data_IF_765400997903
#
_entry.id   IF_765400997903
#
_cell.length_a   1.000
_cell.length_b   1.000
_cell.length_c   1.000
_cell.angle_alpha   90.00
_cell.angle_beta   90.00
_cell.angle_gamma   90.00
#
_symmetry.space_group_name_H-M   'P 1'
#
loop_
_entity.id
_entity.type
_entity.pdbx_description
1 polymer ?
#
# COMPACT_ATOMS: atom_id res chain seq x y z
N UNK A 1 -15.07 -4.79 32.76
CA UNK A 1 -14.52 -5.61 31.80
C UNK A 1 -14.19 -4.62 30.53
N UNK A 2 -12.87 -4.37 30.23
CA UNK A 2 -12.53 -3.51 29.14
C UNK A 2 -12.19 -4.85 28.17
N UNK A 3 -13.12 -5.10 27.27
CA UNK A 3 -12.69 -6.08 26.52
C UNK A 3 -12.91 -5.33 24.57
N UNK A 4 -12.97 -4.26 24.51
CA UNK A 4 -13.55 -3.47 23.04
C UNK A 4 -11.93 -3.59 22.41
N UNK A 5 -11.34 -4.29 21.32
CA UNK A 5 -10.26 -4.41 21.17
C UNK A 5 -9.92 -2.67 20.54
N UNK A 6 -8.60 -2.68 20.17
CA UNK A 6 -7.77 -1.45 19.45
C UNK A 6 -8.90 -0.75 18.49
N UNK A 7 -9.74 -2.10 17.44
CA UNK A 7 -10.43 -1.44 16.36
C UNK A 7 -11.61 -1.07 17.43
N UNK A 8 -12.76 -1.60 18.23
CA UNK A 8 -13.79 -1.01 18.72
C UNK A 8 -13.37 0.22 19.22
N UNK A 9 -12.12 0.45 19.96
CA UNK A 9 -12.00 1.38 20.70
C UNK A 9 -11.59 3.01 19.52
N UNK A 10 -10.97 2.32 18.74
CA UNK A 10 -10.82 3.66 16.92
C UNK A 10 -12.78 3.86 16.48
N UNK A 11 -13.74 2.62 16.10
CA UNK A 11 -14.69 3.21 16.00
C UNK A 11 -15.53 3.95 17.02
N UNK A 12 -15.17 3.51 17.99
CA UNK A 12 -15.82 4.64 19.13
C UNK A 12 -15.51 6.56 19.41
N UNK A 13 -14.16 6.35 18.81
CA UNK A 13 -13.64 8.06 18.81
C UNK A 13 -13.45 8.24 17.68
N UNK A 14 -14.01 7.66 16.84
CA UNK A 14 -13.80 7.85 14.98
C UNK A 14 -14.60 9.22 15.09
N UNK A 15 -16.17 9.68 15.36
CA UNK A 15 -16.49 10.52 15.41
C UNK A 15 -15.81 11.72 15.86
N UNK A 16 -14.59 11.53 16.46
CA UNK A 16 -13.87 12.95 17.08
C UNK A 16 -12.41 13.36 16.20
N UNK A 17 -12.63 12.59 15.11
CA UNK A 17 -12.01 12.90 14.35
C UNK A 17 -12.00 13.55 13.18
N UNK A 18 -11.08 14.72 12.81
CA UNK A 18 -11.39 15.51 11.50
C UNK A 18 -10.75 15.44 10.34
N UNK A 19 -10.26 14.29 9.99
CA UNK A 19 -9.78 13.90 8.58
C UNK A 19 -10.62 12.29 8.34
N UNK A 20 -11.30 12.32 7.24
CA UNK A 20 -12.13 10.85 7.22
C UNK A 20 -12.36 11.05 5.43
N UNK A 21 -12.81 10.07 4.84
CA UNK A 21 -13.26 9.80 3.10
C UNK A 21 -12.26 10.54 2.43
N UNK A 22 -11.05 11.00 2.68
CA UNK A 22 -9.67 11.28 1.62
C UNK A 22 -9.59 10.62 0.46
N UNK A 23 -9.71 10.89 -0.73
CA UNK A 23 -9.47 10.58 -2.01
C UNK A 23 -7.61 11.10 -2.25
N UNK A 24 -6.64 9.82 -1.83
CA UNK A 24 -5.17 10.23 -2.74
C UNK A 24 -5.01 9.48 -3.92
N UNK A 25 -5.32 10.00 -5.28
CA UNK A 25 -5.12 9.22 -6.39
C UNK A 25 -4.18 9.87 -7.04
N UNK A 26 -3.59 9.03 -8.34
CA UNK A 26 -2.81 9.59 -9.48
C UNK A 26 -1.69 10.37 -9.07
N UNK A 27 -1.22 10.18 -8.37
CA UNK A 27 0.19 11.14 -7.89
C UNK A 27 1.84 9.94 -8.53
N UNK A 28 2.92 11.14 -8.71
CA UNK A 28 3.77 10.69 -8.88
C UNK A 28 4.93 10.98 -7.71
N UNK A 29 5.06 10.13 -6.72
CA UNK A 29 6.17 10.77 -5.78
C UNK A 29 7.46 9.97 -5.89
N UNK A 30 8.54 10.97 -6.06
CA UNK A 30 10.06 10.43 -6.01
C UNK A 30 10.55 11.41 -4.95
N UNK A 31 12.17 10.80 -4.82
CA UNK A 31 12.75 11.69 -3.53
C UNK A 31 12.58 12.20 -2.86
N UNK A 32 11.71 11.35 -1.93
CA UNK A 32 10.28 11.38 -0.71
C UNK A 32 11.55 11.28 0.73
N UNK A 33 11.67 11.91 1.60
CA UNK A 33 12.83 11.51 2.72
C UNK A 33 13.83 11.36 2.70
N UNK A 34 14.44 12.22 1.86
CA UNK A 34 16.25 12.74 1.77
C UNK A 34 17.20 13.01 3.14
N UNK A 35 16.89 13.26 3.77
CA UNK A 35 17.15 13.65 4.95
C UNK A 35 16.62 13.53 6.19
N UNK A 36 15.43 13.98 6.49
CA UNK A 36 14.62 13.67 8.17
C UNK A 36 14.12 12.30 7.75
N UNK A 37 13.95 11.36 9.40
CA UNK A 37 13.37 10.30 9.16
C UNK A 37 11.94 10.64 9.82
N UNK A 38 11.44 9.32 10.04
CA UNK A 38 10.00 9.09 10.37
C UNK A 38 8.88 9.51 9.09
N UNK A 39 9.19 10.29 8.16
CA UNK A 39 8.44 10.47 7.01
C UNK A 39 8.20 8.47 6.33
N UNK A 40 7.10 8.89 5.53
CA UNK A 40 7.13 8.16 4.31
C UNK A 40 6.62 8.49 2.86
N UNK A 41 6.55 7.83 1.73
CA UNK A 41 6.15 8.54 0.28
C UNK A 41 5.09 9.06 0.77
N UNK A 42 4.08 7.65 1.42
CA UNK A 42 2.06 8.04 1.66
C UNK A 42 2.31 7.95 3.14
N UNK A 43 1.61 8.49 3.87
CA UNK A 43 1.57 8.69 4.91
C UNK A 43 0.32 9.23 5.80
N UNK A 44 -0.55 7.64 6.19
CA UNK A 44 -2.00 7.99 7.20
C UNK A 44 -1.59 7.68 8.15
N UNK A 45 -2.17 9.18 9.13
CA UNK A 45 -1.94 8.37 10.53
C UNK A 45 -3.57 8.76 11.33
N UNK A 46 -4.38 8.21 12.46
CA UNK A 46 -4.93 8.56 12.97
C UNK A 46 -6.19 9.05 12.22
N UNK A 47 -6.32 9.15 11.55
CA UNK A 47 -7.75 9.38 10.40
C UNK A 47 -9.06 8.52 11.03
N UNK A 48 -10.17 9.07 10.53
CA UNK A 48 -11.07 8.44 10.33
C UNK A 48 -11.21 7.56 9.22
N UNK A 49 -12.47 6.80 9.01
CA UNK A 49 -13.16 5.83 7.89
C UNK A 49 -12.87 6.42 6.71
N UNK A 50 -12.47 5.69 5.62
CA UNK A 50 -12.69 5.73 3.86
C UNK A 50 -12.34 6.29 3.64
N UNK A 51 -10.69 6.15 4.38
CA UNK A 51 -9.43 7.17 3.23
C UNK A 51 -9.36 6.02 2.08
N UNK A 52 -9.20 6.47 0.93
CA UNK A 52 -8.53 5.90 -0.01
C UNK A 52 -7.77 5.95 -0.91
N UNK A 53 -6.52 5.40 -1.04
CA UNK A 53 -4.88 5.64 -1.65
C UNK A 53 -4.86 4.61 -2.82
N UNK A 54 -4.96 5.15 -3.87
CA UNK A 54 -5.01 4.53 -5.51
C UNK A 54 -4.36 5.49 -6.46
N UNK A 55 -3.76 3.82 -7.26
CA UNK A 55 -3.61 4.37 -8.44
C UNK A 55 -2.37 5.80 -8.01
N UNK A 56 -1.47 5.79 -7.29
CA UNK A 56 -0.12 6.16 -7.03
C UNK A 56 0.88 5.77 -7.57
N UNK A 57 2.13 6.61 -8.20
CA UNK A 57 3.29 5.72 -8.66
C UNK A 57 4.61 6.37 -7.78
N UNK A 58 5.05 5.52 -6.89
CA UNK A 58 5.76 5.81 -6.24
C UNK A 58 7.63 4.93 -5.99
N UNK A 59 8.25 6.20 -6.60
CA UNK A 59 9.59 5.45 -7.10
C UNK A 59 10.75 5.98 -7.02
N UNK A 60 11.71 5.13 -6.89
CA UNK A 60 13.16 5.98 -6.74
C UNK A 60 13.46 6.79 -5.86
N UNK A 61 12.66 6.51 -4.70
CA UNK A 61 12.86 7.24 -2.98
C UNK A 61 14.10 6.67 -2.29
N UNK A 62 14.79 6.51 -2.93
CA UNK A 62 16.60 6.43 -2.57
C UNK A 62 17.29 6.56 -1.04
N UNK A 63 16.60 7.42 -0.51
CA UNK A 63 17.02 8.24 0.82
C UNK A 63 16.78 7.05 1.73
N UNK A 64 18.28 6.31 2.35
CA UNK A 64 18.56 5.64 3.92
C UNK A 64 17.15 6.12 4.50
N UNK A 65 17.25 6.98 5.07
CA UNK A 65 15.97 7.50 5.69
C UNK A 65 14.35 7.29 5.39
N UNK A 66 14.05 6.55 4.15
CA UNK A 66 12.70 6.62 4.00
C UNK A 66 12.44 4.96 4.44
N UNK A 67 11.25 5.09 5.76
CA UNK A 67 11.02 3.98 6.23
C UNK A 67 9.83 2.78 5.24
N UNK A 68 9.14 3.42 5.25
CA UNK A 68 8.26 2.77 3.90
C UNK A 68 7.71 3.64 2.85
N UNK A 69 6.99 3.15 1.65
CA UNK A 69 6.36 3.63 0.92
C UNK A 69 5.32 4.15 0.86
N UNK A 70 4.21 3.12 1.17
CA UNK A 70 2.97 3.56 2.17
C UNK A 70 2.86 3.11 3.49
N UNK A 71 2.47 3.90 4.38
CA UNK A 71 2.48 3.56 5.93
C UNK A 71 0.75 4.09 6.28
N UNK A 72 0.04 2.92 6.82
CA UNK A 72 -1.02 3.41 7.84
C UNK A 72 -0.18 3.12 9.15
N UNK A 73 -0.22 4.42 10.09
CA UNK A 73 -0.05 4.37 11.66
C UNK A 73 -1.15 4.91 12.44
N UNK A 74 -0.56 5.38 13.78
CA UNK A 74 -1.52 5.34 15.11
C UNK A 74 -1.91 4.29 15.05
N UNK A 75 -3.31 4.82 15.16
CA UNK A 75 -4.64 4.11 15.68
C UNK A 75 -5.42 4.17 13.99
N UNK A 76 -4.97 3.54 13.16
CA UNK A 76 -5.41 4.07 11.31
C UNK A 76 -6.42 2.27 11.49
N UNK A 77 -7.83 2.98 10.71
CA UNK A 77 -8.38 1.46 10.08
C UNK A 77 -9.11 1.92 9.06
N UNK A 78 -9.69 1.18 8.38
CA UNK A 78 -10.55 0.94 7.32
C UNK A 78 -10.20 1.92 6.33
N UNK A 79 -8.57 2.11 6.07
CA UNK A 79 -8.21 2.89 4.90
C UNK A 79 -7.87 1.52 3.66
N UNK A 80 -8.63 2.26 2.41
CA UNK A 80 -8.47 1.21 1.10
C UNK A 80 -7.00 1.59 0.20
N UNK A 81 -6.18 0.81 0.24
CA UNK A 81 -4.77 0.77 -0.05
C UNK A 81 -4.88 0.25 -1.67
N UNK A 82 -5.24 0.69 -3.21
CA UNK A 82 -5.60 0.08 -3.97
C UNK A 82 -4.63 0.82 -5.21
N UNK A 83 -4.49 -0.47 -5.69
CA UNK A 83 -3.93 -0.16 -7.53
C UNK A 83 -2.41 0.85 -7.87
N UNK A 84 -1.53 0.67 -6.18
CA UNK A 84 -0.62 1.57 -6.35
C UNK A 84 0.96 0.63 -6.75
N UNK A 85 1.97 1.77 -7.49
CA UNK A 85 3.01 0.90 -8.00
C UNK A 85 4.29 1.24 -7.09
N UNK A 86 4.93 0.77 -6.46
CA UNK A 86 6.00 0.81 -5.27
C UNK A 86 7.04 0.22 -6.32
N UNK A 87 8.06 1.18 -6.91
CA UNK A 87 9.12 0.26 -7.82
C UNK A 87 10.20 1.13 -7.84
N UNK A 88 11.02 0.53 -7.41
CA UNK A 88 12.77 0.70 -7.09
C UNK A 88 12.70 1.98 -5.91
N UNK A 89 12.00 1.55 -4.79
CA UNK A 89 11.92 2.37 -3.59
C UNK A 89 13.15 1.91 -2.62
N UNK A 90 14.00 2.04 -1.73
CA UNK A 90 14.57 1.81 -0.89
C UNK A 90 13.86 1.24 0.55
N UNK A 91 12.91 2.34 1.39
CA UNK A 91 11.98 1.90 2.05
C UNK A 91 12.62 0.38 3.22
N UNK A 92 13.73 0.88 3.73
CA UNK A 92 14.17 -0.05 4.81
C UNK A 92 13.46 -1.02 5.81
N UNK A 93 12.11 -0.18 6.16
CA UNK A 93 11.16 -1.07 7.22
C UNK A 93 10.45 -1.72 5.93
N UNK A 94 9.67 -1.65 5.62
CA UNK A 94 8.58 -2.10 4.83
C UNK A 94 8.36 -1.29 3.40
N UNK A 95 7.67 -2.32 2.23
CA UNK A 95 6.83 -1.76 1.16
C UNK A 95 5.71 -0.33 1.47
N UNK A 96 4.71 -1.45 2.10
CA UNK A 96 3.71 -1.07 2.62
C UNK A 96 3.54 -1.28 4.29
N UNK A 97 3.59 -0.39 5.03
CA UNK A 97 3.15 -0.57 6.48
C UNK A 97 1.85 -0.21 7.07
N UNK A 98 1.26 -1.26 7.46
CA UNK A 98 -0.21 -1.54 7.83
C UNK A 98 -0.52 -1.17 9.34
N UNK A 99 -0.54 -0.69 10.64
CA UNK A 99 -1.13 -0.75 11.76
C UNK A 99 -2.70 -0.74 11.68
N UNK A 100 -3.29 -1.41 12.16
CA UNK A 100 -4.72 -1.62 11.91
C UNK A 100 -5.60 -2.36 10.79
N UNK A 101 -6.86 -2.58 10.78
CA UNK A 101 -7.49 -3.01 10.06
C UNK A 101 -7.89 -2.12 8.58
N UNK A 102 -6.92 -2.58 7.70
CA UNK A 102 -6.82 -1.61 6.29
C UNK A 102 -7.28 -3.05 5.28
N UNK A 103 -7.77 -2.16 3.97
CA UNK A 103 -7.64 -3.08 2.68
C UNK A 103 -6.42 -2.78 1.83
N UNK A 104 -5.96 -3.89 1.43
CA UNK A 104 -4.51 -3.88 0.70
C UNK A 104 -4.16 -4.79 -0.79
N UNK A 105 -5.11 -4.09 -2.11
CA UNK A 105 -5.53 -4.82 -3.15
C UNK A 105 -4.81 -4.14 -4.30
N UNK A 106 -4.51 -5.21 -4.65
CA UNK A 106 -4.10 -4.63 -5.91
C UNK A 106 -2.70 -3.85 -6.42
N UNK A 107 -2.35 -3.75 -5.19
CA UNK A 107 -0.58 -3.03 -5.23
C UNK A 107 0.58 -3.64 -5.55
N UNK A 108 1.44 -2.99 -6.40
CA UNK A 108 2.52 -3.75 -6.82
C UNK A 108 3.73 -3.45 -5.99
N UNK A 109 4.79 -4.59 -5.96
CA UNK A 109 5.93 -3.83 -5.06
C UNK A 109 7.06 -4.51 -5.81
N UNK A 110 8.00 -3.80 -6.94
CA UNK A 110 8.60 -4.45 -8.01
C UNK A 110 10.32 -3.84 -7.78
N UNK A 111 11.15 -4.44 -7.90
CA UNK A 111 12.59 -3.96 -8.09
C UNK A 111 12.73 -3.05 -6.79
N UNK A 112 12.54 -3.59 -5.32
CA UNK A 112 12.70 -3.30 -4.76
C UNK A 112 14.30 -2.59 -3.99
N UNK A 113 14.67 -1.81 -3.88
CA UNK A 113 15.84 -1.38 -3.53
C UNK A 113 16.80 -1.84 -2.24
N UNK A 114 16.03 -2.33 -1.27
CA UNK A 114 17.01 -2.97 -0.76
C UNK A 114 15.78 -4.23 -0.01
N UNK A 115 16.27 -4.87 0.68
CA UNK A 115 15.42 -6.02 1.57
C UNK A 115 14.77 -5.56 2.49
N UNK A 116 13.37 -5.28 3.15
CA UNK A 116 12.92 -4.45 3.95
C UNK A 116 13.27 -5.74 5.06
N UNK A 117 12.87 -4.47 6.46
CA UNK A 117 13.58 -5.64 7.86
C UNK A 117 12.32 -6.17 7.94
N UNK A 118 11.49 -5.22 8.15
CA UNK A 118 9.86 -5.91 8.62
C UNK A 118 9.15 -6.32 7.08
N UNK A 119 9.41 -7.10 6.38
CA UNK A 119 8.61 -7.62 5.11
C UNK A 119 8.12 -6.67 4.25
N UNK A 120 7.84 -6.95 2.69
CA UNK A 120 7.32 -6.58 1.43
C UNK A 120 6.25 -5.70 1.97
N UNK A 121 5.10 -6.48 2.49
CA UNK A 121 3.85 -5.72 3.31
C UNK A 121 4.07 -6.54 4.98
N UNK A 122 4.16 -5.03 5.59
CA UNK A 122 4.49 -5.27 7.65
C UNK A 122 3.09 -5.20 7.99
N UNK A 123 2.67 -6.48 8.67
CA UNK A 123 1.42 -5.92 9.47
C UNK A 123 1.95 -5.49 11.04
N UNK A 124 1.75 -4.11 11.65
CA UNK A 124 2.09 -3.72 12.95
C UNK A 124 1.55 -3.85 13.95
N UNK A 125 2.31 -4.35 15.08
CA UNK A 125 1.85 -3.72 16.63
C UNK A 125 0.32 -4.30 17.04
N UNK A 126 -0.81 -3.89 16.09
CA UNK A 126 -2.13 -4.37 16.76
C UNK A 126 -2.64 -5.69 15.93
N UNK A 127 -3.98 -6.12 15.65
CA UNK A 127 -4.48 -6.86 15.19
C UNK A 127 -5.10 -6.13 13.79
N UNK A 128 -5.19 -7.29 13.25
CA UNK A 128 -5.57 -7.20 11.32
C UNK A 128 -7.06 -7.68 11.21
N UNK A 129 -7.72 -8.09 12.11
CA UNK A 129 -8.64 -9.55 11.65
C UNK A 129 -9.62 -8.86 10.93
N UNK A 130 -9.61 -9.09 9.27
CA UNK A 130 -10.80 -8.99 8.48
C UNK A 130 -10.12 -8.13 7.13
N UNK A 131 -8.98 -7.64 7.73
CA UNK A 131 -8.13 -6.90 6.49
C UNK A 131 -8.02 -7.68 5.20
N UNK A 132 -8.37 -6.99 4.32
CA UNK A 132 -8.56 -7.99 2.97
C UNK A 132 -7.52 -7.16 2.32
N UNK A 133 -6.38 -8.57 1.49
CA UNK A 133 -5.25 -8.94 1.28
C UNK A 133 -5.00 -9.38 -0.07
N UNK A 134 -5.59 -8.69 -1.37
CA UNK A 134 -5.79 -9.49 -2.46
C UNK A 134 -5.29 -8.99 -3.74
N UNK A 135 -5.33 -9.93 -4.58
CA UNK A 135 -4.31 -9.01 -6.06
C UNK A 135 -2.85 -8.64 -6.30
N UNK A 136 -2.42 -8.40 -4.91
CA UNK A 136 -1.28 -7.74 -4.85
C UNK A 136 0.10 -8.54 -5.66
N UNK A 137 1.10 -7.96 -6.32
CA UNK A 137 1.80 -8.25 -6.57
C UNK A 137 3.39 -8.02 -6.07
N UNK A 138 4.05 -8.83 -5.81
CA UNK A 138 5.33 -8.73 -4.87
C UNK A 138 6.58 -9.53 -5.51
N UNK A 139 7.41 -8.72 -6.12
CA UNK A 139 8.98 -8.81 -6.57
C UNK A 139 9.68 -8.91 -5.46
N UNK A 140 10.22 -9.83 -4.81
CA UNK A 140 11.33 -9.86 -4.12
C UNK A 140 12.61 -9.13 -4.46
N UNK A 141 13.56 -8.51 -3.41
CA UNK A 141 15.03 -8.21 -4.14
C UNK A 141 15.27 -9.49 -4.02
N UNK A 142 17.29 -9.82 -4.78
CA UNK A 142 17.72 -11.37 -5.02
C UNK A 142 18.20 -11.65 -4.09
N UNK A 143 18.50 -10.54 -2.89
CA UNK A 143 18.87 -11.20 -1.48
C UNK A 143 17.76 -11.48 -0.61
N UNK A 144 16.51 -11.76 -1.26
CA UNK A 144 15.29 -12.06 0.36
C UNK A 144 14.22 -11.59 0.33
N UNK A 145 14.20 -11.79 1.66
CA UNK A 145 13.33 -10.72 2.67
C UNK A 145 11.76 -11.22 2.83
N UNK A 146 11.07 -11.09 3.34
CA UNK A 146 9.70 -11.83 3.63
C UNK A 146 8.23 -11.21 2.92
N UNK A 147 8.02 -11.50 2.12
CA UNK A 147 6.21 -10.98 1.14
C UNK A 147 5.82 -10.31 2.21
N UNK A 148 5.44 -10.94 3.71
CA UNK A 148 4.39 -10.38 4.62
C UNK A 148 5.19 -10.53 6.25
N UNK A 149 5.22 -9.81 7.00
CA UNK A 149 5.61 -10.12 8.27
C UNK A 149 3.97 -9.64 9.49
N UNK A 150 4.39 -10.35 10.75
CA UNK A 150 3.87 -9.85 11.95
C UNK A 150 4.91 -9.10 12.71
N UNK A 151 5.18 -7.83 12.70
CA UNK A 151 5.74 -6.77 13.36
C UNK A 151 5.23 -7.04 15.06
N UNK A 152 5.64 -7.26 15.95
CA UNK A 152 5.65 -7.00 17.63
C UNK A 152 6.08 -5.58 17.38
N UNK A 153 5.50 -4.64 18.34
CA UNK A 153 6.47 -4.00 19.50
C UNK A 153 7.27 -4.27 20.41
N UNK A 154 8.68 -4.65 20.47
CA UNK A 154 9.30 -5.15 21.62
C UNK A 154 9.57 -6.48 21.10
N UNK A 155 9.38 -7.34 22.09
CA UNK A 155 9.12 -8.60 22.34
C UNK A 155 7.81 -9.67 22.25
N UNK A 156 7.15 -8.42 22.88
CA UNK A 156 5.83 -9.34 23.44
C UNK A 156 4.96 -8.16 23.10
N UNK A 157 4.67 -7.15 22.54
CA UNK A 157 3.69 -5.86 22.19
C UNK A 157 3.33 -5.35 23.39
N UNK A 158 4.37 -5.73 24.80
CA UNK A 158 3.87 -5.26 25.93
C UNK A 158 2.38 -6.43 26.85
N UNK A 159 2.09 -7.52 26.16
CA UNK A 159 1.31 -8.55 26.35
C UNK A 159 0.00 -7.89 25.57
N UNK A 160 -0.60 -7.45 25.16
CA UNK A 160 -1.22 -6.77 23.70
C UNK A 160 -1.36 -7.56 23.01
N UNK A 161 -2.36 -7.91 21.99
CA UNK A 161 -2.94 -8.16 21.11
C UNK A 161 -1.97 -8.07 19.85
N UNK A 162 -1.44 -9.18 19.14
CA UNK A 162 -0.44 -8.72 18.11
C UNK A 162 -1.26 -8.87 16.48
N UNK A 163 -0.67 -8.62 15.74
CA UNK A 163 -0.56 -8.73 14.11
C UNK A 163 -0.85 -10.27 13.96
N UNK A 164 -1.91 -11.03 13.38
CA UNK A 164 -1.85 -12.34 12.81
C UNK A 164 -2.43 -12.46 11.29
N UNK A 165 -1.35 -12.52 10.89
CA UNK A 165 -1.80 -12.87 8.81
C UNK A 165 -3.19 -13.87 8.93
N UNK A 166 -3.45 -14.87 9.48
CA UNK A 166 -4.34 -16.39 9.58
C UNK A 166 -5.63 -15.45 9.99
N UNK A 167 -5.67 -13.86 10.27
CA UNK A 167 -6.86 -13.43 10.70
C UNK A 167 -7.20 -12.43 9.67
N UNK A 168 -6.19 -12.05 8.37
CA UNK A 168 -6.77 -11.03 7.20
C UNK A 168 -7.75 -12.27 6.03
N UNK A 169 -8.25 -11.63 5.34
CA UNK A 169 -8.66 -12.15 4.55
C UNK A 169 -7.99 -12.28 3.24
N UNK A 170 -7.04 -13.05 3.06
CA UNK A 170 -5.88 -12.94 1.87
C UNK A 170 -5.70 -14.19 1.07
N UNK A 171 -6.17 -14.05 -0.38
CA UNK A 171 -6.24 -14.57 -1.56
C UNK A 171 -5.85 -13.96 -2.87
N UNK A 172 -5.38 -14.84 -3.93
CA UNK A 172 -5.11 -14.45 -4.95
C UNK A 172 -4.07 -13.29 -5.36
N UNK A 173 -2.73 -13.19 -4.78
CA UNK A 173 -1.90 -12.75 -4.38
C UNK A 173 -1.07 -13.51 -5.58
N UNK A 174 0.19 -12.59 -6.05
CA UNK A 174 1.40 -13.13 -7.22
C UNK A 174 2.47 -12.97 -6.39
N UNK A 175 3.52 -13.89 -6.36
CA UNK A 175 4.53 -13.76 -5.81
C UNK A 175 5.70 -13.93 -6.31
N UNK A 176 6.68 -13.34 -6.43
CA UNK A 176 7.99 -13.65 -7.21
C UNK A 176 9.38 -13.60 -6.62
N UNK A 177 10.32 -14.38 -6.56
CA UNK A 177 11.77 -14.37 -6.38
C UNK A 177 12.36 -14.52 -7.10
N UNK A 178 13.30 -13.72 -7.78
CA UNK A 178 14.51 -13.58 -9.44
C UNK A 178 15.32 -15.00 -9.02
N UNK A 179 15.68 -15.64 -8.23
CA UNK A 179 16.61 -16.41 -7.94
C UNK A 179 16.53 -17.81 -6.77
N UNK A 180 15.33 -17.80 -6.11
CA UNK A 180 14.68 -18.59 -5.56
C UNK A 180 13.03 -18.76 -5.50
N UNK A 181 13.12 -19.91 -6.48
CA UNK A 181 11.58 -20.59 -6.64
C UNK A 181 11.13 -21.25 -4.87
N UNK A 182 12.07 -21.76 -4.46
CA UNK A 182 10.91 -22.03 -2.96
C UNK A 182 10.89 -20.83 -1.64
N UNK A 183 10.57 -19.70 -2.23
CA UNK A 183 10.73 -18.52 -1.41
C UNK A 183 9.38 -18.35 -0.24
N UNK A 184 8.26 -18.64 -1.15
CA UNK A 184 6.91 -18.29 -0.57
C UNK A 184 6.39 -19.93 -0.33
N UNK A 185 7.26 -21.18 -0.36
CA UNK A 185 6.62 -22.73 0.14
C UNK A 185 5.81 -22.56 1.32
N UNK A 186 6.70 -22.21 2.25
CA UNK A 186 6.30 -22.13 4.02
C UNK A 186 4.85 -21.04 4.23
N UNK A 187 4.97 -19.94 3.50
CA UNK A 187 4.44 -19.01 3.75
C UNK A 187 2.47 -19.42 3.21
N UNK A 188 2.61 -20.01 2.01
CA UNK A 188 1.72 -20.79 1.31
C UNK A 188 0.72 -21.23 1.77
N UNK A 189 1.80 -22.94 2.27
CA UNK A 189 1.54 -24.03 3.03
C UNK A 189 0.74 -23.57 4.14
N UNK A 190 1.49 -22.40 4.98
CA UNK A 190 0.71 -22.35 6.46
C UNK A 190 -0.30 -21.37 6.00
N UNK A 191 -0.78 -21.08 5.05
CA UNK A 191 -1.77 -20.03 4.84
C UNK A 191 -2.64 -20.58 4.66
N UNK A 192 -2.78 -21.64 3.23
CA UNK A 192 -3.42 -22.40 2.67
C UNK A 192 -3.83 -23.69 3.89
N UNK A 193 -3.54 -24.00 4.94
CA UNK A 193 -3.46 -24.91 6.04
C UNK A 193 -4.96 -24.24 7.01
N UNK A 194 -4.57 -22.95 6.83
CA UNK A 194 -6.10 -21.88 7.21
C UNK A 194 -7.37 -21.48 6.29
N UNK A 195 -7.21 -22.18 5.37
CA UNK A 195 -7.89 -21.98 4.68
C UNK A 195 -7.54 -20.18 3.87
N UNK A 196 -6.63 -19.63 3.56
CA UNK A 196 -6.09 -18.54 2.80
C UNK A 196 -5.09 -18.63 1.82
N UNK A 197 -4.72 -18.08 0.86
CA UNK A 197 -3.96 -17.90 -0.30
C UNK A 197 -4.36 -19.26 -1.06
N UNK A 198 -5.54 -19.72 -1.33
CA UNK A 198 -5.83 -20.90 -1.83
C UNK A 198 -5.77 -20.29 -3.26
N UNK A 199 -6.20 -19.29 -4.03
CA UNK A 199 -5.39 -19.22 -5.29
C UNK A 199 -4.34 -18.30 -5.90
N UNK A 200 -3.84 -18.16 -4.21
CA UNK A 200 -2.32 -17.24 -4.49
C UNK A 200 -1.53 -18.20 -5.27
N UNK A 201 -0.32 -17.44 -5.80
CA UNK A 201 0.95 -18.40 -7.09
C UNK A 201 1.59 -17.73 -6.61
N UNK A 202 3.38 -18.58 -6.92
CA UNK A 202 4.10 -17.80 -7.11
C UNK A 202 4.62 -18.24 -8.58
N UNK A 203 5.49 -16.62 -9.30
CA UNK A 203 5.15 -16.91 -10.69
C UNK A 203 5.69 -15.73 -11.08
N UNK A 204 6.67 -15.70 -11.77
CA UNK A 204 7.27 -14.69 -12.66
C UNK A 204 5.76 -13.58 -13.09
N UNK A 205 5.99 -12.22 -13.03
CA UNK A 205 4.52 -11.49 -13.34
C UNK A 205 4.48 -11.39 -14.87
N UNK A 206 5.91 -11.70 -15.71
CA UNK A 206 6.08 -11.28 -16.74
C UNK A 206 5.59 -9.65 -17.32
N UNK A 207 6.18 -8.87 -16.88
CA UNK A 207 6.16 -7.34 -16.69
C UNK A 207 6.91 -7.15 -17.93
N UNK A 208 6.49 -6.30 -18.67
CA UNK A 208 6.52 -5.96 -20.31
C UNK A 208 7.87 -5.25 -19.93
N UNK A 209 8.10 -4.00 -19.81
CA UNK A 209 9.33 -3.43 -19.47
C UNK A 209 9.20 -2.58 -18.01
N UNK A 210 9.20 -3.02 -16.96
CA UNK A 210 9.21 -1.89 -15.58
C UNK A 210 10.42 -1.50 -15.46
N UNK A 211 11.62 -1.26 -16.22
CA UNK A 211 12.82 -0.10 -16.34
C UNK A 211 12.72 0.97 -16.79
N UNK A 212 11.52 0.88 -17.90
CA UNK A 212 11.06 1.78 -18.64
C UNK A 212 9.51 2.50 -18.46
N UNK A 213 9.48 2.01 -17.06
CA UNK A 213 7.81 2.30 -16.21
C UNK A 213 6.86 1.51 -16.88
N UNK A 214 6.81 0.21 -17.62
CA UNK A 214 5.95 -0.50 -18.35
C UNK A 214 5.28 -1.74 -17.71
N UNK A 215 4.49 -1.15 -16.57
CA UNK A 215 4.08 -2.68 -15.66
C UNK A 215 2.80 -3.42 -16.46
N UNK A 216 2.48 -2.70 -17.70
CA UNK A 216 1.36 -3.93 -18.54
C UNK A 216 2.26 -5.38 -18.68
N UNK A 217 1.48 -6.87 -18.29
CA UNK A 217 1.29 -7.77 -18.54
C UNK A 217 1.87 -8.61 -20.22
N UNK A 218 2.90 -9.59 -20.24
CA UNK A 218 2.69 -9.87 -21.59
C UNK A 218 2.02 -11.41 -21.79
N UNK A 219 1.52 -12.01 -23.05
CA UNK A 219 1.09 -12.97 -23.04
C UNK A 219 1.31 -14.14 -22.29
N UNK A 220 0.17 -14.68 -21.42
CA UNK A 220 0.43 -15.91 -20.06
C UNK A 220 0.78 -15.68 -18.69
N UNK A 221 1.32 -14.32 -18.70
CA UNK A 221 1.04 -13.87 -17.01
C UNK A 221 0.22 -14.48 -16.33
N UNK A 222 1.08 -14.86 -15.09
CA UNK A 222 0.27 -15.57 -14.38
C UNK A 222 -0.50 -14.64 -13.34
N UNK A 223 -0.54 -12.98 -13.35
CA UNK A 223 -1.66 -12.07 -12.78
C UNK A 223 -2.37 -11.97 -13.49
N UNK A 224 -2.23 -12.27 -14.89
CA UNK A 224 -3.77 -12.05 -15.32
C UNK A 224 -4.80 -13.36 -15.44
N UNK A 225 -4.35 -14.68 -15.09
CA UNK A 225 -5.29 -15.76 -14.52
C UNK A 225 -5.54 -15.37 -13.11
N UNK A 226 -4.94 -14.44 -12.18
CA UNK A 226 -5.66 -14.26 -11.37
C UNK A 226 -6.50 -12.87 -11.17
N UNK A 227 -6.46 -12.21 -12.04
CA UNK A 227 -8.03 -11.57 -12.20
C UNK A 227 -6.80 -9.95 -11.87
N UNK A 228 -5.82 -9.85 -12.02
CA UNK A 228 -4.86 -8.69 -11.19
C UNK A 228 -5.09 -7.71 -12.15
N UNK A 229 -5.66 -6.74 -11.81
CA UNK A 229 -5.38 -5.43 -12.66
C UNK A 229 -4.02 -4.88 -12.98
N UNK A 230 -3.87 -4.89 -14.25
CA UNK A 230 -2.56 -3.91 -15.50
C UNK A 230 -3.03 -2.69 -14.66
N UNK A 231 -1.63 -2.27 -14.19
CA UNK A 231 -1.00 -0.40 -13.41
C UNK A 231 -0.80 0.75 -14.98
N UNK A 232 -1.00 1.62 -15.14
CA UNK A 232 -0.40 2.27 -16.09
C UNK A 232 -0.50 3.48 -15.21
N UNK A 233 0.78 3.89 -15.47
CA UNK A 233 1.48 4.68 -14.25
C UNK A 233 2.04 5.91 -15.09
N UNK A 234 1.46 5.82 -17.32
CA UNK A 234 1.38 6.97 -17.48
C UNK A 234 0.24 8.06 -17.25
N UNK A 235 -0.18 7.28 -16.50
CA UNK A 235 -1.75 8.41 -16.06
C UNK A 235 -1.77 8.85 -14.64
N UNK A 236 -0.22 8.86 -13.90
CA UNK A 236 -0.13 8.36 -12.49
C UNK A 236 1.18 9.79 -12.38
N UNK A 237 0.94 10.85 -11.81
CA UNK A 237 1.97 12.31 -11.93
C UNK A 237 1.06 13.54 -12.66
N UNK A 238 2.19 14.14 -13.53
CA UNK A 238 2.04 15.28 -14.68
C UNK A 238 1.53 14.48 -15.76
N UNK A 239 0.34 14.95 -16.27
CA UNK A 239 -0.21 14.59 -17.29
C UNK A 239 0.07 16.22 -18.09
N UNK A 240 0.89 15.32 -19.29
CA UNK A 240 1.43 16.24 -20.31
C UNK A 240 -0.23 17.11 -21.22
N UNK A 241 -1.58 16.73 -20.88
CA UNK A 241 -3.17 16.97 -21.31
C UNK A 241 -2.58 18.71 -19.99
N UNK A 242 -2.71 20.21 -20.32
CA UNK A 242 -3.38 20.95 -19.57
C UNK A 242 -4.92 20.97 -19.79
N UNK A 243 -5.42 20.27 -20.45
CA UNK A 243 -6.68 20.75 -20.64
C UNK A 243 -7.80 20.51 -19.31
N UNK A 244 -7.08 19.97 -18.42
CA UNK A 244 -7.27 20.07 -17.31
C UNK A 244 -7.23 21.03 -16.20
N UNK A 245 -6.34 22.19 -16.25
CA UNK A 245 -5.67 23.56 -15.63
C UNK A 245 -7.14 23.74 -15.70
N UNK A 246 -7.71 24.35 -14.46
CA UNK A 246 -9.08 25.11 -14.25
C UNK A 246 -8.97 26.51 -14.62
N UNK A 247 -9.89 27.02 -15.54
CA UNK A 247 -10.09 28.22 -16.10
C UNK A 247 -10.56 29.12 -14.73
N UNK A 248 -9.77 29.55 -14.19
CA UNK A 248 -10.07 30.46 -13.44
C UNK A 248 -10.22 31.93 -13.87
N UNK A 249 -10.53 32.22 -15.14
CA UNK A 249 -10.45 33.38 -15.59
C UNK A 249 -12.06 33.12 -16.44
N UNK A 250 -13.11 33.35 -15.68
CA UNK A 250 -14.79 33.51 -15.99
C UNK A 250 -15.17 33.85 -14.77
N UNK A 251 -14.96 34.35 -14.08
CA UNK A 251 -15.81 35.04 -13.05
C UNK A 251 -15.81 36.22 -12.17
N UNK A 252 -15.03 37.20 -13.17
CA UNK A 252 -14.39 38.93 -12.66
C UNK A 252 -15.07 40.13 -13.49
N UNK A 253 -15.86 39.71 -14.22
CA UNK A 253 -16.37 40.69 -15.29
C UNK A 253 -18.05 40.52 -15.39
N UNK A 254 -19.04 40.77 -13.90
CA UNK A 254 -20.00 40.86 -14.31
C UNK A 254 -20.57 41.46 -13.45
N UNK A 255 -20.39 41.94 -12.01
CA UNK A 255 -21.29 42.79 -10.51
C UNK A 255 -20.93 44.07 -10.60
N UNK A 256 -20.56 44.98 -11.25
CA UNK A 256 -20.00 46.01 -11.01
C UNK A 256 -21.21 46.93 -11.79
N UNK A 257 -22.64 46.92 -11.19
CA UNK A 257 -23.61 47.73 -12.11
C UNK A 257 -24.90 47.13 -11.68
N UNK A 258 -25.58 46.86 -10.53
CA UNK A 258 -26.95 47.55 -10.03
C UNK A 258 -27.33 47.63 -8.70
N UNK A 259 -26.69 48.99 -8.01
CA UNK A 259 -27.91 49.06 -6.88
C UNK A 259 -27.19 50.36 -6.12
N UNK A 260 -27.84 51.40 -6.55
CA UNK A 260 -27.93 52.55 -6.20
C UNK A 260 -29.67 53.20 -5.92
N UNK A 261 -30.21 53.31 -4.96
CA UNK A 261 -31.90 53.34 -5.05
C UNK A 261 -32.01 51.96 -4.47
#
# INVERSE_FOLDING_TARGET
GRGGGAYDSWQRLEKYYHSRHNLFEYNEISHSVQLLSDGNGIYISGTGTGNIIRYNYLHHNQAHSLPAAIRCDDDQHETLIYGNVLYNNRAFSAGIASKGVNDIINNFIVNPAMVPRSGYISYEWVPVAGSKVHHNIIVSHTDGGKAHNERLRGRDNGGRPKPKLESTDMDKNLYYHPTDSHWMDEHLHKMRAVGKEKASRFGDPLFVDPAGDDFSFQPGSPAMALGIEPLDVSKMGRLNDRSSLINDQQETEGSSQKRLR
#
